data_IF_011315476060
#
_entry.id   IF_011315476060
#
_cell.length_a   1.000
_cell.length_b   1.000
_cell.length_c   1.000
_cell.angle_alpha   90.00
_cell.angle_beta   90.00
_cell.angle_gamma   90.00
#
_symmetry.space_group_name_H-M   'P 1'
#
loop_
_entity.id
_entity.type
_entity.pdbx_description
1 polymer ?
#
# COMPACT_ATOMS: atom_id res chain seq x y z
N UNK A 1 -33.36 28.09 -59.56
CA UNK A 1 -32.25 28.71 -59.17
C UNK A 1 -32.32 28.58 -57.62
N UNK A 2 -31.54 27.02 -57.42
CA UNK A 2 -31.83 25.86 -56.21
C UNK A 2 -30.57 26.71 -55.36
N UNK A 3 -31.18 27.07 -53.88
CA UNK A 3 -29.94 27.23 -53.02
C UNK A 3 -30.16 25.68 -52.44
N UNK A 4 -29.46 24.65 -52.50
CA UNK A 4 -28.45 23.80 -51.51
C UNK A 4 -27.87 24.40 -50.51
N UNK A 5 -28.83 24.21 -49.22
CA UNK A 5 -28.60 24.46 -47.78
C UNK A 5 -27.54 22.87 -47.82
N UNK A 6 -26.69 23.20 -47.57
CA UNK A 6 -25.60 22.06 -46.56
C UNK A 6 -25.73 21.91 -45.40
N UNK A 7 -26.15 21.30 -44.61
CA UNK A 7 -26.32 21.39 -42.92
C UNK A 7 -24.85 20.38 -42.78
N UNK A 8 -24.11 21.04 -42.11
CA UNK A 8 -23.06 20.42 -41.63
C UNK A 8 -23.18 20.25 -40.33
N UNK A 9 -23.39 18.72 -39.87
CA UNK A 9 -23.49 18.02 -38.90
C UNK A 9 -22.85 17.83 -38.12
N UNK A 10 -22.10 18.69 -37.25
CA UNK A 10 -20.88 19.04 -36.12
C UNK A 10 -21.47 17.70 -35.27
N UNK A 11 -20.71 16.05 -35.46
CA UNK A 11 -20.83 15.65 -34.18
C UNK A 11 -19.38 15.75 -32.96
N UNK A 12 -19.88 16.86 -32.12
CA UNK A 12 -19.64 16.79 -30.62
C UNK A 12 -19.05 15.26 -30.16
N UNK A 13 -18.17 14.89 -30.21
CA UNK A 13 -17.34 13.56 -29.76
C UNK A 13 -17.37 14.16 -27.58
N UNK A 14 -18.49 14.19 -27.21
CA UNK A 14 -18.18 14.58 -25.83
C UNK A 14 -17.13 13.04 -25.16
N UNK A 15 -15.95 13.33 -25.45
CA UNK A 15 -14.63 12.42 -24.27
C UNK A 15 -15.23 13.03 -22.55
N UNK A 16 -15.84 12.35 -22.02
CA UNK A 16 -16.00 12.02 -20.46
C UNK A 16 -14.69 11.43 -20.04
N UNK A 17 -14.08 12.38 -19.73
CA UNK A 17 -12.39 12.05 -18.46
C UNK A 17 -13.07 11.34 -17.47
N UNK A 18 -13.03 10.28 -17.80
CA UNK A 18 -13.66 9.15 -16.34
C UNK A 18 -12.24 9.35 -15.27
N UNK A 19 -12.02 10.10 -14.41
CA UNK A 19 -11.19 9.95 -12.89
C UNK A 19 -11.54 8.88 -12.41
N UNK A 20 -10.78 8.46 -12.38
CA UNK A 20 -10.71 7.24 -11.39
C UNK A 20 -10.93 7.60 -9.82
N UNK A 21 -12.01 7.52 -8.80
CA UNK A 21 -11.46 7.78 -8.01
C UNK A 21 -10.14 7.39 -6.76
N UNK A 22 -9.29 8.18 -6.20
CA UNK A 22 -8.32 7.80 -5.81
C UNK A 22 -8.24 8.07 -4.22
N UNK A 23 -8.06 7.07 -3.22
CA UNK A 23 -7.97 6.84 -1.71
C UNK A 23 -6.56 6.77 -1.50
N UNK A 24 -6.01 7.67 -1.05
CA UNK A 24 -4.81 8.41 -0.49
C UNK A 24 -4.79 6.94 1.26
N UNK A 25 -4.19 6.61 1.20
CA UNK A 25 -4.55 5.85 2.63
C UNK A 25 -3.54 6.19 3.52
N UNK A 26 -2.59 6.92 3.32
CA UNK A 26 -1.50 7.29 4.08
C UNK A 26 -0.49 8.71 3.59
N UNK A 27 -0.46 9.77 4.16
CA UNK A 27 0.40 10.74 3.69
C UNK A 27 1.66 11.24 4.39
N UNK A 28 2.12 9.99 5.53
CA UNK A 28 3.03 10.43 5.85
C UNK A 28 3.49 11.76 6.58
N UNK A 29 2.97 12.19 6.66
CA UNK A 29 3.53 13.54 7.83
C UNK A 29 3.50 13.00 9.45
N UNK A 30 4.21 13.91 10.38
CA UNK A 30 4.43 13.87 11.57
C UNK A 30 3.47 13.63 12.06
N UNK A 31 2.01 14.28 12.30
CA UNK A 31 1.09 14.37 13.00
C UNK A 31 0.27 12.98 12.41
N UNK A 32 0.51 12.43 11.49
CA UNK A 32 -0.22 11.12 11.19
C UNK A 32 0.69 10.02 12.05
N UNK A 33 1.65 9.82 11.35
CA UNK A 33 2.79 9.39 12.43
C UNK A 33 2.37 9.18 13.89
N UNK A 34 2.59 10.24 14.45
CA UNK A 34 2.44 10.41 15.94
C UNK A 34 0.67 10.09 16.48
N UNK A 35 0.06 9.99 15.53
CA UNK A 35 -1.66 9.44 15.67
C UNK A 35 -1.13 8.19 15.73
N UNK A 36 -0.77 7.20 15.41
CA UNK A 36 -0.57 5.94 14.87
C UNK A 36 0.14 5.24 16.20
N UNK A 37 -0.21 4.03 16.69
CA UNK A 37 0.51 2.85 17.78
C UNK A 37 0.63 2.02 17.08
N UNK A 38 3.01 2.30 17.11
CA UNK A 38 3.82 1.34 17.03
C UNK A 38 3.20 0.04 17.88
N UNK A 39 2.98 -0.78 16.94
CA UNK A 39 2.84 -2.75 17.87
C UNK A 39 3.90 -3.46 17.23
N UNK A 40 4.38 -4.11 18.82
CA UNK A 40 5.32 -5.03 18.27
C UNK A 40 4.95 -5.90 18.19
N UNK A 41 5.83 -6.55 16.94
CA UNK A 41 5.17 -8.35 16.63
C UNK A 41 5.39 -8.97 17.71
N UNK A 42 4.64 -10.51 17.88
CA UNK A 42 5.37 -11.28 18.85
C UNK A 42 6.45 -11.87 19.02
N UNK A 43 7.30 -11.82 20.16
CA UNK A 43 8.58 -12.48 19.75
C UNK A 43 9.79 -11.55 19.35
N UNK A 44 9.10 -10.23 18.80
CA UNK A 44 10.31 -10.01 18.40
C UNK A 44 11.04 -9.24 19.79
N UNK A 45 12.18 -8.72 19.75
CA UNK A 45 13.13 -8.30 20.93
C UNK A 45 12.75 -6.95 21.21
N UNK A 46 12.99 -5.89 19.65
CA UNK A 46 12.73 -4.83 20.05
C UNK A 46 11.62 -3.97 19.17
N UNK A 47 11.10 -2.82 18.50
CA UNK A 47 10.08 -1.74 18.04
C UNK A 47 10.90 -1.87 16.72
N UNK A 48 10.32 -1.58 15.98
CA UNK A 48 10.77 -0.63 14.52
C UNK A 48 10.78 0.72 14.76
N UNK A 49 11.97 1.69 14.34
CA UNK A 49 12.02 3.47 14.47
C UNK A 49 11.31 3.67 13.05
N UNK A 50 10.54 4.24 13.69
CA UNK A 50 9.56 5.14 12.22
C UNK A 50 9.49 6.59 12.51
N UNK A 51 10.01 7.13 10.82
CA UNK A 51 10.38 8.36 11.34
C UNK A 51 9.52 8.73 9.80
N UNK A 52 9.11 9.96 9.57
CA UNK A 52 9.17 10.44 7.91
C UNK A 52 10.22 11.33 7.48
N UNK A 53 9.97 11.11 5.69
CA UNK A 53 11.04 11.30 5.15
C UNK A 53 9.96 11.97 4.42
N UNK A 54 10.86 12.76 3.19
CA UNK A 54 10.51 13.81 1.89
C UNK A 54 11.43 13.88 1.10
N UNK A 55 10.86 13.55 -0.43
CA UNK A 55 11.81 13.56 -1.64
C UNK A 55 11.14 14.24 -2.81
N UNK A 56 11.07 14.40 -3.82
CA UNK A 56 11.09 14.89 -4.76
C UNK A 56 9.28 14.36 -5.32
N UNK A 57 9.09 13.09 -4.57
CA UNK A 57 8.27 12.16 -4.98
C UNK A 57 6.98 12.00 -3.63
N UNK A 58 7.46 13.01 -3.04
CA UNK A 58 6.74 13.44 -1.65
C UNK A 58 7.04 13.09 -0.58
N UNK A 59 6.43 12.63 0.50
CA UNK A 59 6.40 12.21 1.69
C UNK A 59 6.42 10.59 1.63
N UNK A 60 7.45 10.35 2.50
CA UNK A 60 7.44 8.99 2.66
C UNK A 60 7.82 8.50 4.41
N UNK A 61 7.64 7.05 4.72
CA UNK A 61 7.47 6.50 6.21
C UNK A 61 9.12 5.79 6.02
N UNK A 62 10.04 5.69 6.39
CA UNK A 62 11.12 5.61 6.62
C UNK A 62 11.20 4.35 8.20
N UNK A 63 11.35 3.25 8.12
CA UNK A 63 11.79 2.33 9.32
C UNK A 63 13.39 1.58 9.29
N UNK A 64 13.15 1.92 10.26
CA UNK A 64 14.53 1.12 10.89
C UNK A 64 14.24 0.11 11.89
N UNK A 65 14.77 -1.06 11.07
CA UNK A 65 14.69 -2.63 11.88
C UNK A 65 16.15 -2.72 12.16
N UNK A 66 16.59 -2.66 13.82
CA UNK A 66 17.72 -3.56 14.05
C UNK A 66 17.63 -4.16 15.53
N UNK A 67 17.03 -5.93 15.07
CA UNK A 67 16.72 -6.86 15.88
C UNK A 67 15.68 -6.62 16.22
N UNK A 68 14.28 -5.93 14.96
CA UNK A 68 13.17 -5.37 15.88
C UNK A 68 12.12 -5.88 14.66
N UNK A 69 10.96 -6.19 14.77
CA UNK A 69 9.72 -5.98 14.49
C UNK A 69 8.75 -5.52 14.78
N UNK A 70 7.92 -4.62 14.15
CA UNK A 70 6.47 -3.77 14.71
C UNK A 70 6.12 -3.31 13.21
N UNK A 71 5.02 -2.86 13.53
CA UNK A 71 3.94 -2.43 12.52
C UNK A 71 3.00 -1.47 12.59
N UNK A 72 2.63 -0.53 11.65
CA UNK A 72 2.11 0.44 12.32
C UNK A 72 0.48 0.60 11.11
N UNK A 73 -0.78 0.60 11.52
CA UNK A 73 -1.95 0.50 10.95
C UNK A 73 -2.99 1.44 11.19
N UNK A 74 -3.49 1.77 10.42
CA UNK A 74 -5.12 2.34 10.78
C UNK A 74 -6.10 1.69 9.58
N UNK A 75 -7.33 2.16 10.58
CA UNK A 75 -8.49 1.26 10.27
C UNK A 75 -9.12 2.00 9.05
N UNK A 76 -9.78 1.95 7.97
CA UNK A 76 -10.35 2.96 6.77
C UNK A 76 -11.76 2.01 5.95
N UNK A 77 -12.34 3.38 5.73
CA UNK A 77 -13.64 2.56 5.01
C UNK A 77 -13.06 2.78 3.51
N UNK A 78 -13.29 1.59 2.75
CA UNK A 78 -12.98 1.80 1.12
C UNK A 78 -13.84 1.27 0.56
N UNK A 79 -14.72 1.72 -0.49
CA UNK A 79 -15.74 1.44 -1.88
C UNK A 79 -14.48 0.13 -2.50
N UNK A 80 -14.46 -0.86 -2.27
CA UNK A 80 -13.77 -1.69 -3.14
C UNK A 80 -14.35 -1.57 -4.77
N UNK A 81 -15.38 -1.66 -4.87
CA UNK A 81 -15.89 -1.54 -6.78
C UNK A 81 -15.69 -0.20 -7.53
N UNK A 82 -15.60 0.83 -6.80
CA UNK A 82 -14.84 2.37 -6.87
C UNK A 82 -13.02 2.11 -7.07
N UNK A 83 -12.41 1.50 -5.80
CA UNK A 83 -11.13 1.09 -5.98
C UNK A 83 -10.84 0.27 -5.81
N UNK A 84 -10.75 -0.53 -6.93
CA UNK A 84 -10.15 -2.62 -6.18
C UNK A 84 -9.26 -2.43 -6.94
N UNK A 85 -8.21 -0.99 -6.85
CA UNK A 85 -6.57 -1.68 -6.84
C UNK A 85 -5.73 -1.06 -5.53
N UNK A 86 -4.54 -1.54 -5.27
CA UNK A 86 -4.18 -0.65 -4.31
C UNK A 86 -2.72 -0.63 -4.78
N UNK A 87 -2.26 0.43 -4.62
CA UNK A 87 -0.73 1.15 -5.24
C UNK A 87 0.35 1.35 -3.82
N UNK A 88 1.72 0.21 -3.74
CA UNK A 88 2.47 0.29 -3.07
C UNK A 88 3.46 0.55 -3.87
N UNK A 89 4.33 1.96 -3.36
CA UNK A 89 5.58 2.40 -3.77
C UNK A 89 6.56 1.77 -2.26
N UNK A 90 7.48 1.23 -2.47
CA UNK A 90 8.61 0.98 -1.80
C UNK A 90 9.97 1.09 -1.93
N UNK A 91 11.03 1.28 -1.28
CA UNK A 91 12.22 1.15 -1.59
C UNK A 91 12.75 0.00 -0.53
N UNK A 92 13.44 -0.52 -0.72
CA UNK A 92 14.37 -1.40 0.59
C UNK A 92 15.51 -1.14 0.18
N UNK A 93 16.66 -0.23 1.41
CA UNK A 93 17.59 -0.33 1.25
C UNK A 93 18.97 -1.62 2.02
N UNK A 94 18.17 -2.05 2.72
CA UNK A 94 19.19 -3.91 3.28
C UNK A 94 18.17 -4.36 3.23
N UNK A 95 18.30 -5.51 2.40
CA UNK A 95 17.23 -7.07 2.52
C UNK A 95 17.67 -7.83 3.55
N UNK A 96 17.26 -8.62 4.24
CA UNK A 96 17.42 -10.23 4.14
C UNK A 96 18.10 -11.29 3.75
N UNK A 97 19.74 -10.78 3.49
CA UNK A 97 20.49 -12.18 2.75
C UNK A 97 20.38 -13.28 3.54
N UNK A 98 19.98 -14.39 2.69
CA UNK A 98 20.53 -15.91 3.40
C UNK A 98 19.64 -16.47 3.99
N UNK A 99 18.52 -15.88 4.22
CA UNK A 99 17.14 -16.44 4.81
C UNK A 99 16.82 -17.28 3.91
N UNK A 100 16.06 -18.15 3.72
CA UNK A 100 14.94 -19.36 3.46
C UNK A 100 13.92 -18.86 3.71
N UNK A 101 13.35 -18.25 2.91
CA UNK A 101 11.72 -17.48 3.10
C UNK A 101 10.63 -18.56 2.89
N UNK A 102 11.48 -19.43 2.16
CA UNK A 102 10.22 -20.56 1.91
C UNK A 102 9.91 -21.44 2.91
N UNK A 103 10.93 -21.38 3.94
CA UNK A 103 10.63 -22.39 4.96
C UNK A 103 9.35 -21.70 6.14
N UNK A 104 9.42 -22.37 7.57
CA UNK A 104 8.71 -21.53 8.01
C UNK A 104 9.60 -21.14 9.08
N UNK A 105 11.01 -21.46 9.34
CA UNK A 105 12.14 -20.58 10.06
C UNK A 105 12.45 -19.55 9.23
N UNK A 106 12.75 -19.54 7.93
CA UNK A 106 13.02 -18.28 7.43
C UNK A 106 12.04 -17.51 6.85
N UNK A 107 10.94 -17.75 7.14
CA UNK A 107 9.75 -16.61 6.43
C UNK A 107 9.55 -15.55 7.85
N UNK A 108 10.65 -14.74 7.06
CA UNK A 108 11.17 -13.29 7.32
C UNK A 108 11.03 -12.69 5.65
N UNK A 109 10.72 -11.40 6.03
CA UNK A 109 10.71 -10.19 5.02
C UNK A 109 11.55 -8.81 5.27
N UNK A 110 12.05 -8.24 4.88
CA UNK A 110 12.64 -6.98 4.77
C UNK A 110 11.20 -5.76 5.11
N UNK A 111 9.95 -6.24 4.17
CA UNK A 111 8.94 -5.08 4.65
C UNK A 111 7.74 -5.64 3.72
N UNK A 112 6.47 -5.92 4.77
CA UNK A 112 5.35 -6.43 4.48
C UNK A 112 4.33 -5.11 4.63
N UNK A 113 3.42 -5.44 3.70
CA UNK A 113 2.03 -4.53 3.81
C UNK A 113 0.84 -5.70 3.68
N UNK A 114 -0.08 -5.24 4.78
CA UNK A 114 -1.46 -6.02 5.17
C UNK A 114 -2.00 -5.30 4.64
N UNK A 115 -3.40 -5.96 4.11
CA UNK A 115 -4.69 -5.49 3.81
C UNK A 115 -5.66 -6.02 4.65
N UNK A 116 -6.22 -6.29 5.39
CA UNK A 116 -6.98 -6.82 6.04
C UNK A 116 -8.59 -6.40 6.28
N UNK A 117 -9.38 -7.25 5.90
CA UNK A 117 -10.80 -7.20 5.66
C UNK A 117 -11.60 -7.86 7.08
N UNK A 118 -12.27 -6.85 7.65
CA UNK A 118 -12.84 -7.68 9.33
C UNK A 118 -14.33 -7.92 8.27
N UNK A 119 -14.31 -9.89 8.64
CA UNK A 119 -15.42 -10.00 8.17
C UNK A 119 -16.40 -10.92 9.29
N UNK A 120 -15.70 -10.57 10.55
CA UNK A 120 -16.62 -10.64 11.93
C UNK A 120 -15.79 -11.09 12.88
N UNK A 121 -17.04 -10.90 14.34
CA UNK A 121 -16.69 -10.19 15.40
C UNK A 121 -15.31 -10.28 16.25
N UNK A 122 -14.62 -11.68 15.92
CA UNK A 122 -13.27 -12.12 16.01
C UNK A 122 -12.57 -11.83 15.15
N UNK A 123 -11.20 -11.66 15.34
CA UNK A 123 -9.66 -11.74 14.89
C UNK A 123 -9.51 -12.59 13.81
N UNK A 124 -10.31 -14.00 14.19
CA UNK A 124 -10.37 -15.54 13.07
C UNK A 124 -10.73 -15.20 12.16
N UNK A 125 -11.96 -14.55 12.45
CA UNK A 125 -12.84 -14.61 10.94
C UNK A 125 -12.21 -13.39 10.12
N UNK A 126 -11.34 -12.43 10.42
CA UNK A 126 -10.74 -11.53 9.40
C UNK A 126 -10.03 -12.44 8.16
N UNK A 127 -9.92 -11.68 6.98
CA UNK A 127 -9.52 -11.64 5.44
C UNK A 127 -8.20 -11.43 5.47
N UNK A 128 -6.70 -11.72 5.47
CA UNK A 128 -5.51 -10.53 4.98
C UNK A 128 -4.97 -11.04 3.84
N UNK A 129 -4.84 -10.44 2.96
CA UNK A 129 -3.80 -10.23 1.96
C UNK A 129 -2.68 -9.84 2.03
N UNK A 130 -1.05 -10.26 2.43
CA UNK A 130 0.03 -10.17 2.83
C UNK A 130 0.73 -9.75 1.45
N UNK A 131 1.56 -8.30 0.97
CA UNK A 131 2.27 -8.09 0.07
C UNK A 131 3.94 -7.87 0.86
N UNK A 132 4.52 -8.92 0.67
CA UNK A 132 5.90 -8.81 0.69
C UNK A 132 7.38 -8.29 -0.25
N UNK A 133 8.14 -7.93 0.29
CA UNK A 133 9.26 -7.63 -0.10
C UNK A 133 10.01 -8.89 0.12
N UNK A 134 10.55 -9.68 -0.65
CA UNK A 134 11.06 -10.74 -0.74
C UNK A 134 12.98 -10.48 -1.07
N UNK A 135 13.50 -10.77 -0.51
CA UNK A 135 15.11 -10.77 -0.25
C UNK A 135 15.43 -11.61 -0.95
N UNK A 136 15.36 -12.62 -1.39
CA UNK A 136 16.03 -13.90 -1.81
C UNK A 136 15.06 -15.26 -2.88
N UNK A 137 14.17 -14.36 -3.57
CA UNK A 137 12.97 -14.94 -4.41
C UNK A 137 13.09 -14.15 -5.53
N UNK A 138 12.60 -14.63 -6.89
CA UNK A 138 12.90 -13.77 -7.86
C UNK A 138 11.08 -13.22 -8.06
N UNK A 139 11.16 -12.06 -8.60
CA UNK A 139 9.86 -11.39 -8.62
C UNK A 139 8.73 -12.23 -9.66
N UNK A 140 7.92 -12.20 -9.26
CA UNK A 140 6.73 -12.87 -10.16
C UNK A 140 5.88 -14.45 -9.75
N UNK A 141 6.16 -14.46 -8.82
CA UNK A 141 5.87 -16.14 -8.36
C UNK A 141 4.30 -15.45 -7.37
#
# INVERSE_FOLDING_TARGET
MYFLFRIFLIWLISFTLSFADEVKVFNFTDAELSSLEVRKVRGANNKTIYTVGSNENGNFLKAVADNAASGLGKEIKINLNKTPFINITWKIEKGLAGIKEDTKKGHDFAARVFVIKKTGATPLSNRAINYVFSSNNKVGF
#
